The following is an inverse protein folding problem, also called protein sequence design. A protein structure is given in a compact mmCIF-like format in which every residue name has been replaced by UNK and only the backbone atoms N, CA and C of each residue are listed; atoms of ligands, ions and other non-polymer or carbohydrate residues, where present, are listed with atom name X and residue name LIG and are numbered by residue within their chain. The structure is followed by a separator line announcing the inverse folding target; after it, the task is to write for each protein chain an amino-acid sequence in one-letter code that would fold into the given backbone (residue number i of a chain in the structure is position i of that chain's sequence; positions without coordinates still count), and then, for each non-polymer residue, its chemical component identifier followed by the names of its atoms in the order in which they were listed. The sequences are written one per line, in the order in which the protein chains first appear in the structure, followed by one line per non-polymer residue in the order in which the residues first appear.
data_IF_818501467365
#
_entry.id   IF_818501467365
#
_cell.length_a   1.000
_cell.length_b   1.000
_cell.length_c   1.000
_cell.angle_alpha   90.00
_cell.angle_beta   90.00
_cell.angle_gamma   90.00
#
_symmetry.space_group_name_H-M   'P 1'
#
loop_
_entity.id
_entity.type
_entity.pdbx_description
1 polymer ?
#
# COMPACT_ATOMS: atom_id res chain seq x y z
N UNK A 1 -10.95 25.93 3.19
CA UNK A 1 -10.07 24.80 2.62
C UNK A 1 -10.12 23.83 3.07
N UNK A 2 -9.62 22.34 2.43
CA UNK A 2 -9.55 21.09 2.52
C UNK A 2 -8.09 20.87 3.20
N UNK A 3 -8.56 20.23 4.42
CA UNK A 3 -7.39 19.64 5.29
C UNK A 3 -6.95 18.32 5.20
N UNK A 4 -6.17 17.68 5.41
CA UNK A 4 -5.71 16.04 5.64
C UNK A 4 -4.57 16.16 6.74
N UNK A 5 -4.74 15.04 7.78
CA UNK A 5 -3.72 14.73 8.10
C UNK A 5 -2.75 13.62 6.90
N UNK A 6 -1.10 13.67 7.30
CA UNK A 6 -0.16 12.89 7.04
C UNK A 6 -0.17 11.56 7.27
N UNK A 7 -0.63 10.33 6.46
CA UNK A 7 -1.25 9.35 6.87
C UNK A 7 0.13 8.26 8.27
N UNK A 8 1.09 8.98 7.62
CA UNK A 8 2.79 8.75 8.76
C UNK A 8 3.20 9.11 9.81
N UNK A 9 2.97 10.64 9.57
CA UNK A 9 3.27 11.35 10.90
C UNK A 9 1.97 11.98 11.89
N UNK A 10 0.60 12.48 11.04
CA UNK A 10 0.01 12.87 11.54
C UNK A 10 -0.32 14.60 11.62
N UNK A 11 1.27 14.76 10.58
CA UNK A 11 1.22 16.65 10.47
C UNK A 11 -0.25 17.01 9.36
N UNK A 12 -0.75 17.88 9.49
CA UNK A 12 -1.80 18.02 9.16
C UNK A 12 -0.94 19.01 7.67
N UNK A 13 -1.96 18.65 6.51
CA UNK A 13 -1.33 18.76 5.32
C UNK A 13 -2.63 19.68 4.14
N UNK A 14 -2.50 20.79 3.58
CA UNK A 14 -3.30 21.91 3.33
C UNK A 14 -3.65 20.88 1.83
N UNK A 15 -4.64 20.75 1.55
CA UNK A 15 -5.22 20.10 -0.12
C UNK A 15 -5.49 20.82 -1.03
N UNK A 16 -4.19 22.03 -1.42
CA UNK A 16 -3.84 22.12 -2.31
C UNK A 16 -2.48 22.12 -4.08
N UNK A 17 -2.43 22.57 -4.79
CA UNK A 17 -1.29 22.17 -5.47
C UNK A 17 -0.45 22.30 -5.10
N UNK A 18 0.30 23.07 -3.66
CA UNK A 18 1.85 24.07 -3.71
C UNK A 18 2.00 22.71 -2.87
N UNK A 19 0.74 22.17 -2.08
CA UNK A 19 1.40 20.65 -1.22
C UNK A 19 1.62 19.20 -1.96
N UNK A 20 2.83 19.20 -2.84
CA UNK A 20 3.33 18.68 -4.04
C UNK A 20 3.40 17.36 -3.41
N UNK A 21 3.46 17.15 -2.17
CA UNK A 21 3.50 15.47 -2.01
C UNK A 21 2.22 15.07 -1.27
N UNK A 22 1.41 15.97 -1.22
CA UNK A 22 -0.21 15.51 -0.44
C UNK A 22 -0.65 13.88 -1.06
N UNK A 23 -1.51 12.93 -0.11
CA UNK A 23 -1.29 13.53 1.46
C UNK A 23 -0.34 13.40 2.29
N UNK A 24 0.86 13.15 1.92
CA UNK A 24 1.82 13.25 2.29
C UNK A 24 2.77 14.62 2.73
N UNK A 25 3.30 15.15 4.03
CA UNK A 25 3.90 16.39 4.70
C UNK A 25 5.06 16.29 3.94
N UNK A 26 5.87 15.74 3.69
CA UNK A 26 7.04 15.48 2.96
C UNK A 26 7.22 14.22 2.04
N UNK A 27 8.58 14.42 0.90
CA UNK A 27 8.91 13.14 0.27
C UNK A 27 9.20 11.88 1.13
N UNK A 28 10.03 12.30 2.56
CA UNK A 28 10.32 11.42 3.17
C UNK A 28 9.01 10.79 4.06
N UNK A 29 7.81 11.05 4.11
CA UNK A 29 6.47 10.40 4.42
C UNK A 29 5.90 9.40 3.03
N UNK A 30 5.95 10.10 2.57
CA UNK A 30 5.77 9.19 1.27
C UNK A 30 6.87 7.81 0.86
N UNK A 31 7.82 8.28 0.72
CA UNK A 31 8.79 7.08 0.78
C UNK A 31 8.85 6.14 1.72
N UNK A 32 8.14 6.53 3.01
CA UNK A 32 8.02 5.40 4.49
C UNK A 32 6.82 4.86 3.83
N UNK A 33 6.06 5.30 3.38
CA UNK A 33 4.44 4.61 3.42
C UNK A 33 4.89 3.64 2.55
N UNK A 34 5.67 4.01 1.11
CA UNK A 34 5.85 2.83 0.27
C UNK A 34 6.55 2.12 0.87
N UNK A 35 7.81 1.82 1.47
CA UNK A 35 8.70 0.85 2.16
C UNK A 35 7.91 -0.01 3.40
N UNK A 36 6.55 0.84 3.99
CA UNK A 36 5.44 -0.47 4.18
C UNK A 36 4.58 -1.08 3.27
N UNK A 37 3.89 -0.62 2.25
CA UNK A 37 3.63 -1.52 1.25
C UNK A 37 4.29 -2.82 0.80
N UNK A 38 5.76 -2.56 0.88
CA UNK A 38 6.62 -3.07 -0.40
C UNK A 38 7.27 -4.17 1.26
N UNK A 39 7.39 -3.80 2.27
CA UNK A 39 7.31 -4.64 3.21
C UNK A 39 6.35 -5.84 4.28
N UNK A 40 5.18 -5.47 3.73
CA UNK A 40 3.88 -6.23 3.46
C UNK A 40 3.27 -5.30 5.38
N UNK A 41 4.02 -4.51 5.88
CA UNK A 41 3.43 -3.95 6.86
C UNK A 41 2.37 -3.35 6.91
N UNK A 42 1.46 -2.89 5.76
CA UNK A 42 0.26 -2.45 5.42
C UNK A 42 -0.63 -3.73 5.40
N UNK A 43 -1.21 -4.49 6.53
CA UNK A 43 -2.32 -5.60 6.04
C UNK A 43 -3.43 -5.41 6.82
N UNK A 44 -4.80 -6.35 6.57
CA UNK A 44 -5.75 -5.99 7.32
C UNK A 44 -6.09 -7.43 8.06
N UNK A 45 -6.41 -7.23 8.97
CA UNK A 45 -6.65 -8.38 9.81
C UNK A 45 -7.72 -9.16 9.76
N UNK A 46 -7.45 -10.47 9.54
CA UNK A 46 -8.83 -11.52 9.20
C UNK A 46 -8.47 -13.30 9.55
N UNK A 47 -9.44 -13.95 9.28
CA UNK A 47 -8.51 -15.09 8.83
C UNK A 47 -7.68 -15.04 7.79
N UNK A 48 -6.93 -16.20 7.96
CA UNK A 48 -5.58 -16.47 6.71
C UNK A 48 -6.67 -16.60 5.17
N UNK A 49 -6.38 -16.15 4.35
CA UNK A 49 -6.98 -15.82 2.68
C UNK A 49 -6.83 -17.32 2.76
N UNK A 50 -8.01 -17.77 1.94
CA UNK A 50 -7.70 -19.14 1.09
C UNK A 50 -7.18 -18.78 -0.45
N UNK A 51 -5.72 -18.98 0.28
CA UNK A 51 -5.44 -18.96 -1.50
C UNK A 51 -5.43 -19.95 -2.38
N UNK A 52 -6.81 -19.66 -3.07
CA UNK A 52 -7.06 -20.91 -4.34
C UNK A 52 -5.97 -20.11 -5.31
N UNK A 53 -4.93 -21.10 -5.27
CA UNK A 53 -3.94 -21.38 -6.63
C UNK A 53 -4.74 -21.28 -8.31
N UNK A 54 -5.61 -20.06 -8.48
CA UNK A 54 -6.36 -20.31 -9.56
C UNK A 54 -5.39 -19.86 -11.05
N UNK A 55 -3.48 -20.03 -10.57
CA UNK A 55 -2.67 -19.62 -11.37
C UNK A 55 -2.18 -20.90 -12.33
N UNK A 56 -2.20 -21.97 -12.35
CA UNK A 56 -1.73 -23.10 -12.99
C UNK A 56 -2.76 -24.33 -12.78
N UNK A 57 -3.52 -24.46 -13.89
CA UNK A 57 -4.79 -25.69 -14.51
C UNK A 57 -3.86 -27.08 -14.26
N UNK A 58 -4.47 -27.97 -13.44
CA UNK A 58 -3.87 -29.24 -13.76
C UNK A 58 -3.24 -29.69 -14.32
N UNK A 59 -3.38 -29.58 -15.90
CA UNK A 59 -3.16 -29.65 -17.20
C UNK A 59 -1.88 -28.78 -17.62
N UNK A 60 -1.65 -27.83 -16.73
CA UNK A 60 -0.31 -26.82 -17.29
C UNK A 60 1.15 -27.28 -16.05
N UNK A 61 0.64 -27.98 -14.43
CA UNK A 61 1.18 -28.88 -13.87
C UNK A 61 1.77 -29.87 -14.32
N UNK A 62 0.77 -30.72 -14.74
CA UNK A 62 1.40 -31.74 -15.93
C UNK A 62 2.62 -31.82 -16.72
N UNK A 63 2.64 -30.46 -17.12
CA UNK A 63 3.45 -30.34 -18.28
C UNK A 63 5.06 -29.97 -18.06
N UNK A 64 5.08 -29.58 -16.52
CA UNK A 64 6.41 -29.16 -16.10
C UNK A 64 7.40 -30.74 -15.25
N UNK A 65 6.36 -32.09 -15.53
CA UNK A 65 7.06 -33.35 -15.24
C UNK A 65 7.82 -34.14 -16.39
#
# INVERSE_FOLDING_TARGET
MTKVNCPVCQTIVEWDENSEYRPFCSERCKMIDLGDWISENHRIPGEPAEIADESISEEQRNLLN
#
